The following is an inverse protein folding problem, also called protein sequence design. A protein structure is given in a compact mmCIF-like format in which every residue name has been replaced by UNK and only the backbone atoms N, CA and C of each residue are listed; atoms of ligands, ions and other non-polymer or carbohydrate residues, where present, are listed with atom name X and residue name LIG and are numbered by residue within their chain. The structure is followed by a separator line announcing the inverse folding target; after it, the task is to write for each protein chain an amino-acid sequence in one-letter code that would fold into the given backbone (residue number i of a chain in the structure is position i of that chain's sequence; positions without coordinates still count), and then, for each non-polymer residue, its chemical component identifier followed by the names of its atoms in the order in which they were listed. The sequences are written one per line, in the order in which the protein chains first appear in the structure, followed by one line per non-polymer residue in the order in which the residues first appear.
data_IF_166362636376
#
_entry.id   IF_166362636376
#
_cell.length_a   1.000
_cell.length_b   1.000
_cell.length_c   1.000
_cell.angle_alpha   90.00
_cell.angle_beta   90.00
_cell.angle_gamma   90.00
#
_symmetry.space_group_name_H-M   'P 1'
#
loop_
_entity.id
_entity.type
_entity.pdbx_description
1 polymer ?
#
# COMPACT_ATOMS: atom_id res chain seq x y z
N UNK A 1 -7.59 -1.90 12.33
CA UNK A 1 -6.90 -2.66 11.10
C UNK A 1 -5.55 -1.82 10.98
N UNK A 2 -4.97 -3.03 10.60
CA UNK A 2 -3.41 -2.81 10.50
C UNK A 2 -2.71 -2.36 8.49
N UNK A 3 -1.96 -1.58 8.68
CA UNK A 3 -1.62 -1.15 7.16
C UNK A 3 -1.37 -2.84 5.95
N UNK A 4 -0.05 -3.41 7.08
CA UNK A 4 -0.04 -4.86 6.07
C UNK A 4 -2.27 -5.69 5.97
N UNK A 5 -2.92 -5.69 6.90
CA UNK A 5 -4.11 -6.15 6.54
C UNK A 5 -5.02 -5.58 5.55
N UNK A 6 -4.97 -3.88 4.98
CA UNK A 6 -5.10 -3.05 4.12
C UNK A 6 -4.48 -3.61 2.70
N UNK A 7 -3.26 -3.71 2.89
CA UNK A 7 -2.97 -3.79 1.43
C UNK A 7 -3.08 -5.81 1.17
N UNK A 8 -2.87 -6.17 2.11
CA UNK A 8 -3.20 -7.81 1.13
C UNK A 8 -5.35 -8.20 0.90
N UNK A 9 -5.79 -7.04 1.67
CA UNK A 9 -7.52 -7.06 1.29
C UNK A 9 -7.27 -6.15 -0.11
N UNK A 10 -6.78 -5.00 -0.47
CA UNK A 10 -6.04 -4.80 -1.45
C UNK A 10 -5.67 -5.87 -2.99
N UNK A 11 -4.41 -6.35 -2.51
CA UNK A 11 -3.87 -7.42 -3.45
C UNK A 11 -5.23 -8.22 -3.61
N UNK A 12 -5.96 -8.68 -2.71
CA UNK A 12 -7.01 -9.59 -2.96
C UNK A 12 -7.98 -9.45 -3.73
N UNK A 13 -8.58 -8.14 -3.80
CA UNK A 13 -9.41 -7.44 -4.54
C UNK A 13 -9.07 -7.69 -6.22
N UNK A 14 -7.69 -7.18 -6.82
CA UNK A 14 -7.10 -6.92 -7.57
C UNK A 14 -6.35 -7.75 -8.05
N UNK A 15 -6.58 -9.23 -7.57
CA UNK A 15 -5.90 -10.33 -7.96
C UNK A 15 -4.07 -10.11 -8.43
N UNK A 16 -3.48 -9.32 -7.33
CA UNK A 16 -2.33 -8.66 -7.52
C UNK A 16 -1.59 -8.97 -6.06
N UNK A 17 -0.22 -9.23 -6.28
CA UNK A 17 0.86 -9.57 -4.89
C UNK A 17 1.43 -8.73 -4.19
N UNK A 18 1.81 -8.35 -2.89
CA UNK A 18 2.59 -7.13 -2.53
C UNK A 18 3.73 -7.15 -3.34
N UNK A 19 4.25 -8.26 -3.88
CA UNK A 19 5.57 -7.81 -4.77
C UNK A 19 5.31 -6.90 -6.34
N UNK A 20 3.88 -7.35 -6.70
CA UNK A 20 3.42 -6.87 -7.63
C UNK A 20 3.23 -5.15 -7.52
N UNK A 21 2.46 -4.74 -6.36
CA UNK A 21 2.45 -3.20 -6.06
C UNK A 21 4.11 -2.66 -5.89
N UNK A 22 4.78 -3.38 -5.17
CA UNK A 22 6.67 -3.20 -5.05
C UNK A 22 6.92 -2.58 -6.80
N UNK A 23 6.62 -3.89 -7.24
CA UNK A 23 7.33 -3.58 -8.47
C UNK A 23 6.84 -2.49 -9.33
N UNK A 24 5.66 -2.22 -9.10
CA UNK A 24 4.85 -1.20 -9.73
C UNK A 24 5.57 0.46 -9.37
N UNK A 25 5.39 0.46 -8.15
CA UNK A 25 6.18 1.30 -7.38
C UNK A 25 7.65 1.53 -7.71
N UNK A 26 8.41 0.93 -8.21
CA UNK A 26 9.68 0.80 -8.33
C UNK A 26 9.75 1.07 -10.02
N UNK A 27 8.82 0.90 -10.56
CA UNK A 27 8.79 1.01 -12.15
C UNK A 27 8.28 2.37 -12.39
N UNK A 28 7.16 3.08 -11.50
CA UNK A 28 7.06 4.26 -12.06
C UNK A 28 7.47 4.82 -11.04
N UNK A 29 8.35 5.07 -10.09
CA UNK A 29 8.89 6.45 -9.37
C UNK A 29 10.58 6.24 -9.71
N UNK A 30 11.26 5.22 -10.49
CA UNK A 30 12.41 5.24 -10.81
C UNK A 30 13.07 4.38 -9.57
N UNK A 31 12.59 3.48 -8.69
CA UNK A 31 13.02 3.24 -7.53
C UNK A 31 13.51 1.47 -7.19
N UNK A 32 14.53 1.75 -6.83
CA UNK A 32 15.30 0.25 -6.27
C UNK A 32 14.61 -0.37 -4.88
N UNK A 33 13.05 -0.06 -4.49
CA UNK A 33 13.03 -1.10 -3.63
C UNK A 33 13.35 -2.33 -3.52
N UNK A 34 13.20 -3.53 -2.74
CA UNK A 34 14.15 -4.52 -2.62
C UNK A 34 12.74 -5.19 -1.89
N UNK A 35 12.49 -6.51 -2.36
CA UNK A 35 11.41 -7.35 -1.19
C UNK A 35 11.99 -7.51 0.03
N UNK A 36 13.18 -7.89 0.66
CA UNK A 36 12.96 -7.97 1.97
C UNK A 36 12.21 -6.47 2.83
N UNK A 37 12.90 -5.66 2.44
CA UNK A 37 12.94 -4.11 2.77
C UNK A 37 11.71 -4.01 2.65
N UNK A 38 10.92 -3.92 1.73
CA UNK A 38 9.30 -3.85 1.71
C UNK A 38 8.70 -4.52 2.19
N UNK A 39 9.13 -5.88 2.79
CA UNK A 39 7.83 -6.76 3.82
C UNK A 39 8.33 -6.25 5.56
N UNK A 40 9.45 -5.61 5.33
CA UNK A 40 9.90 -5.10 6.65
C UNK A 40 8.74 -3.88 7.09
N UNK A 41 8.94 -3.11 6.37
CA UNK A 41 8.13 -1.79 6.25
C UNK A 41 6.74 -2.00 5.80
N UNK A 42 5.89 -3.18 5.35
CA UNK A 42 4.39 -3.17 5.27
C UNK A 42 4.11 -4.25 6.65
N UNK A 43 5.03 -4.85 7.17
CA UNK A 43 4.73 -5.40 8.27
C UNK A 43 4.99 -4.64 9.89
N UNK A 44 6.12 -3.70 10.00
CA UNK A 44 6.33 -3.14 10.76
C UNK A 44 5.21 -1.71 11.06
N UNK A 45 4.77 -1.54 10.13
CA UNK A 45 3.48 -0.44 10.32
C UNK A 45 4.11 1.10 10.05
N UNK A 46 4.89 1.33 9.62
CA UNK A 46 6.04 2.50 9.20
C UNK A 46 6.43 3.12 8.65
N UNK A 47 5.63 2.61 7.64
CA UNK A 47 5.59 3.34 6.12
C UNK A 47 5.43 4.60 6.27
N UNK A 48 6.07 5.76 5.63
CA UNK A 48 6.04 7.10 5.64
C UNK A 48 4.78 7.41 4.70
N UNK A 49 3.73 8.27 5.08
CA UNK A 49 2.51 8.64 4.07
C UNK A 49 2.82 8.76 2.50
N UNK A 50 3.96 10.11 2.32
CA UNK A 50 4.41 10.12 1.11
C UNK A 50 4.83 8.77 0.26
N UNK A 51 5.42 8.02 0.90
CA UNK A 51 5.78 6.65 0.06
C UNK A 51 4.68 5.66 0.04
N UNK A 52 3.50 5.38 0.58
CA UNK A 52 2.56 5.01 0.78
C UNK A 52 1.35 5.94 -0.08
N UNK A 53 1.63 6.63 -0.28
CA UNK A 53 0.45 7.59 -1.43
C UNK A 53 1.08 7.36 -2.68
N UNK A 54 2.21 7.35 -3.17
CA UNK A 54 2.83 7.09 -4.26
C UNK A 54 3.10 5.94 -4.92
N UNK A 55 2.95 4.74 -3.84
CA UNK A 55 2.83 2.94 -3.64
C UNK A 55 1.66 2.93 -4.50
N UNK A 56 0.47 3.33 -3.53
CA UNK A 56 -0.93 3.12 -4.47
C UNK A 56 -1.15 4.19 -5.48
N UNK A 57 -0.57 5.27 -5.53
CA UNK A 57 -0.82 5.55 -6.78
C UNK A 57 -0.11 5.02 -8.20
N UNK A 58 1.11 4.24 -7.91
CA UNK A 58 1.38 3.19 -9.30
C UNK A 58 0.53 2.04 -9.37
N UNK A 59 -0.43 2.16 -8.69
CA UNK A 59 -1.23 0.94 -9.48
C UNK A 59 -3.04 1.51 -9.52
N UNK A 60 -2.65 2.70 -9.11
CA UNK A 60 -4.27 3.22 -9.52
C UNK A 60 -4.99 3.44 -8.59
N UNK A 61 -4.22 4.18 -7.46
CA UNK A 61 -5.21 3.71 -5.89
C UNK A 61 -4.86 5.20 -5.52
N UNK A 62 -5.50 6.37 -5.11
CA UNK A 62 -5.28 7.52 -4.09
C UNK A 62 -5.78 7.12 -3.09
N UNK A 63 -5.03 8.14 -1.63
CA UNK A 63 -5.55 7.92 -0.37
C UNK A 63 -6.52 9.35 -0.15
N UNK A 64 -7.96 9.14 -0.40
CA UNK A 64 -8.97 10.03 0.35
C UNK A 64 -9.07 9.97 1.81
N UNK A 65 -9.39 11.30 2.19
CA UNK A 65 -9.75 11.38 3.48
C UNK A 65 -11.38 11.20 3.37
N UNK A 66 -11.95 10.48 4.29
CA UNK A 66 -13.16 10.27 4.65
C UNK A 66 -13.42 10.34 5.97
N UNK A 67 -14.56 11.76 6.49
CA UNK A 67 -15.11 10.98 7.81
C UNK A 67 -15.53 9.77 8.24
N UNK A 68 -14.72 9.36 9.74
CA UNK A 68 -15.90 8.46 10.13
C UNK A 68 -16.89 8.19 10.26
N UNK A 69 -17.64 7.33 10.03
CA UNK A 69 -19.11 7.19 9.74
C UNK A 69 -19.24 7.04 11.49
N UNK A 70 -19.80 7.66 11.68
CA UNK A 70 -21.03 7.33 13.20
C UNK A 70 -21.35 6.63 13.34
N UNK A 71 -21.10 5.27 13.90
CA UNK A 71 -21.37 3.71 13.27
C UNK A 71 -22.94 3.26 12.72
N UNK A 72 -22.32 2.62 12.43
CA UNK A 72 -23.51 1.92 11.71
C UNK A 72 -24.15 0.95 13.50
N UNK A 73 -24.93 1.35 13.66
CA UNK A 73 -25.70 0.87 14.17
C UNK A 73 -26.37 -0.40 14.29
#
# INVERSE_FOLDING_TARGET
MSLKHKLKVLCANNDITLLDIMKAYNKAYDKSMVSQTFYRMVNSNNMRYNQLSDMLDSIGYEIVFRRKRDGDQ
#
